data_IF_008128743762
#
_entry.id   IF_008128743762
#
_cell.length_a   1.000
_cell.length_b   1.000
_cell.length_c   1.000
_cell.angle_alpha   90.00
_cell.angle_beta   90.00
_cell.angle_gamma   90.00
#
_symmetry.space_group_name_H-M   'P 1'
#
loop_
_entity.id
_entity.type
_entity.pdbx_description
1 polymer ?
#
# COMPACT_ATOMS: atom_id res chain seq x y z
N UNK A 1 18.95 33.74 -20.73
CA UNK A 1 18.46 32.22 -21.08
C UNK A 1 18.95 31.45 -19.58
N UNK A 2 18.18 31.43 -18.24
CA UNK A 2 18.57 30.74 -17.36
C UNK A 2 17.66 29.02 -17.52
N UNK A 3 18.63 27.79 -17.59
CA UNK A 3 17.77 26.78 -17.30
C UNK A 3 16.88 26.23 -16.04
N UNK A 4 15.51 26.32 -16.02
CA UNK A 4 14.72 26.11 -14.76
C UNK A 4 15.05 24.57 -14.73
N UNK A 5 16.12 24.04 -13.39
CA UNK A 5 16.33 22.73 -13.10
C UNK A 5 14.88 22.38 -12.32
N UNK A 6 14.08 21.63 -12.88
CA UNK A 6 12.75 21.12 -11.79
C UNK A 6 13.40 19.91 -11.06
N UNK A 7 13.92 20.26 -10.07
CA UNK A 7 13.72 18.84 -9.22
C UNK A 7 12.30 17.97 -8.69
N UNK A 8 12.15 17.03 -9.66
CA UNK A 8 11.08 16.00 -9.17
C UNK A 8 11.45 15.43 -7.71
N UNK A 9 10.95 16.30 -6.65
CA UNK A 9 10.88 15.49 -5.25
C UNK A 9 9.43 14.84 -4.76
N UNK A 10 9.96 13.56 -5.01
CA UNK A 10 8.89 12.37 -4.83
C UNK A 10 8.14 12.42 -3.71
N UNK A 11 6.83 13.06 -3.94
CA UNK A 11 5.76 12.95 -2.55
C UNK A 11 5.12 12.19 -2.38
N UNK A 12 5.02 10.67 -2.94
CA UNK A 12 4.46 9.62 -2.78
C UNK A 12 4.80 8.44 -1.84
N UNK A 13 5.65 9.25 -0.43
CA UNK A 13 5.47 8.11 0.30
C UNK A 13 4.96 7.94 1.73
N UNK A 14 3.79 9.25 1.64
CA UNK A 14 2.69 8.97 2.94
C UNK A 14 1.55 8.16 2.97
N UNK A 15 1.05 7.60 1.81
CA UNK A 15 0.03 6.08 1.80
C UNK A 15 0.38 5.20 2.40
N UNK A 16 1.28 5.03 3.01
CA UNK A 16 2.49 3.95 3.92
C UNK A 16 1.82 3.56 5.14
N UNK A 17 0.78 4.17 5.78
CA UNK A 17 0.14 3.18 6.55
C UNK A 17 -1.41 3.09 6.88
N UNK A 18 -1.73 2.90 5.33
CA UNK A 18 -3.22 2.32 5.38
C UNK A 18 -3.27 1.43 6.28
N UNK A 19 -4.18 1.03 7.14
CA UNK A 19 -3.97 -0.09 8.38
C UNK A 19 -4.19 -1.63 7.51
N UNK A 20 -3.45 -2.29 8.38
CA UNK A 20 -3.32 -3.75 7.82
C UNK A 20 -4.92 -4.15 7.39
N UNK A 21 -5.90 -3.71 8.31
CA UNK A 21 -6.97 -4.31 8.11
C UNK A 21 -8.00 -4.03 6.97
N UNK A 22 -7.13 -3.40 5.90
CA UNK A 22 -8.03 -2.33 5.09
C UNK A 22 -7.12 -2.93 4.23
N UNK A 23 -8.13 -3.29 3.28
CA UNK A 23 -8.18 -4.08 2.04
C UNK A 23 -8.92 -4.71 0.49
N UNK A 24 -9.23 -3.76 -0.29
CA UNK A 24 -10.60 -3.99 -1.30
C UNK A 24 -10.68 -5.36 -1.55
N UNK A 25 -11.30 -6.01 -0.78
CA UNK A 25 -11.33 -7.25 -1.17
C UNK A 25 -12.21 -8.06 -2.19
N UNK A 26 -13.26 -7.08 -2.06
CA UNK A 26 -14.44 -7.26 -3.24
C UNK A 26 -13.63 -6.70 -4.63
N UNK A 27 -12.69 -6.21 -5.05
CA UNK A 27 -12.51 -5.69 -6.09
C UNK A 27 -11.55 -7.29 -6.62
N UNK A 28 -10.80 -7.82 -6.22
CA UNK A 28 -9.45 -8.82 -5.76
C UNK A 28 -10.69 -10.00 -6.62
N UNK A 29 -9.65 -10.29 -7.42
CA UNK A 29 -10.17 -11.94 -7.83
C UNK A 29 -10.93 -12.92 -6.66
N UNK A 30 -10.21 -12.72 -5.24
CA UNK A 30 -10.50 -13.01 -3.96
C UNK A 30 -12.10 -13.35 -3.84
N UNK A 31 -12.75 -12.18 -4.53
CA UNK A 31 -14.31 -12.26 -4.08
C UNK A 31 -14.91 -13.92 -4.54
N UNK A 32 -14.40 -14.10 -5.55
CA UNK A 32 -14.65 -15.04 -6.39
C UNK A 32 -14.87 -16.22 -5.66
N UNK A 33 -13.98 -16.50 -5.28
CA UNK A 33 -13.62 -17.95 -4.41
C UNK A 33 -14.19 -18.28 -3.07
N UNK A 34 -15.35 -17.28 -2.23
CA UNK A 34 -16.33 -16.81 -1.50
C UNK A 34 -17.20 -17.61 -1.44
N UNK A 35 -17.66 -18.27 -2.98
CA UNK A 35 -18.63 -18.56 -3.20
C UNK A 35 -20.16 -18.01 -2.30
N UNK A 36 -19.85 -16.57 -2.78
CA UNK A 36 -21.19 -16.02 -2.56
C UNK A 36 -23.16 -16.60 -2.66
N UNK A 37 -23.73 -16.06 -2.11
CA UNK A 37 -25.21 -16.52 -2.31
C UNK A 37 -25.41 -15.12 -3.16
N UNK A 38 -26.34 -15.51 -3.93
CA UNK A 38 -27.38 -14.59 -4.79
C UNK A 38 -27.42 -12.97 -4.18
N UNK A 39 -28.23 -13.50 -2.26
CA UNK A 39 -28.31 -12.31 -1.96
C UNK A 39 -27.12 -11.99 -1.69
N UNK A 40 -26.34 -12.36 -0.52
CA UNK A 40 -25.14 -11.38 -0.47
C UNK A 40 -24.28 -10.44 -1.53
N UNK A 41 -24.04 -11.25 -2.95
CA UNK A 41 -24.01 -10.33 -3.86
C UNK A 41 -24.80 -9.07 -3.96
N UNK A 42 -25.89 -9.32 -3.95
CA UNK A 42 -27.02 -8.28 -4.07
C UNK A 42 -26.68 -7.21 -3.16
N UNK A 43 -26.64 -7.61 -1.77
CA UNK A 43 -26.11 -6.85 -1.05
C UNK A 43 -24.63 -5.76 -0.92
N UNK A 44 -23.62 -6.59 -1.22
CA UNK A 44 -22.72 -6.12 -1.46
C UNK A 44 -22.47 -5.09 -2.33
N UNK A 45 -23.32 -5.17 -3.47
CA UNK A 45 -23.39 -4.53 -4.64
C UNK A 45 -24.32 -2.94 -4.13
N UNK A 46 -25.79 -3.33 -3.50
CA UNK A 46 -26.30 -2.18 -2.90
C UNK A 46 -25.10 -1.19 -1.80
N UNK A 47 -24.31 -1.57 -1.32
CA UNK A 47 -23.49 -1.65 -0.37
C UNK A 47 -22.35 -0.61 -1.13
N UNK A 48 -22.08 -1.25 -1.98
CA UNK A 48 -20.66 -0.25 -3.18
C UNK A 48 -21.32 0.83 -3.61
N UNK A 49 -23.02 0.34 -4.07
CA UNK A 49 -23.65 1.90 -5.00
C UNK A 49 -23.83 3.16 -3.88
N UNK A 50 -24.45 2.51 -2.68
CA UNK A 50 -24.33 3.76 -1.81
C UNK A 50 -23.08 4.55 -1.57
N UNK A 51 -21.83 3.65 -1.36
CA UNK A 51 -20.58 4.39 -0.65
C UNK A 51 -19.88 5.03 -2.10
N UNK A 52 -20.34 5.01 -3.75
CA UNK A 52 -19.99 5.37 -4.92
C UNK A 52 -19.32 6.96 -4.84
N UNK A 53 -20.16 7.18 -5.02
CA UNK A 53 -20.45 9.03 -4.90
C UNK A 53 -19.13 9.75 -3.94
N UNK A 54 -19.66 9.36 -3.07
CA UNK A 54 -19.32 9.89 -1.36
C UNK A 54 -17.52 9.90 -1.94
N UNK A 55 -17.31 8.84 -2.24
CA UNK A 55 -15.63 8.06 -2.00
C UNK A 55 -15.25 8.82 -3.39
N UNK A 56 -15.88 8.89 -4.44
CA UNK A 56 -15.17 9.73 -5.67
C UNK A 56 -14.72 11.39 -4.95
N UNK A 57 -16.18 11.90 -4.44
CA UNK A 57 -15.99 12.95 -3.86
C UNK A 57 -14.89 13.27 -3.06
N UNK A 58 -14.57 12.71 -1.95
CA UNK A 58 -13.54 12.52 -1.01
C UNK A 58 -12.39 12.24 -1.81
N UNK A 59 -12.11 11.32 -2.61
CA UNK A 59 -10.85 11.48 -3.33
C UNK A 59 -10.77 12.43 -3.72
N UNK A 60 -11.24 13.34 -4.67
CA UNK A 60 -11.61 14.70 -5.58
C UNK A 60 -10.79 15.87 -4.07
N UNK A 61 -11.40 15.53 -3.55
CA UNK A 61 -10.83 16.54 -2.31
C UNK A 61 -9.52 16.28 -1.51
N UNK A 62 -9.05 14.87 -1.11
CA UNK A 62 -8.02 14.64 -1.23
C UNK A 62 -6.93 15.22 -2.28
N UNK A 63 -6.92 14.79 -3.51
CA UNK A 63 -6.59 15.50 -4.73
C UNK A 63 -6.15 16.73 -4.69
N UNK A 64 -7.12 17.37 -4.40
CA UNK A 64 -7.45 19.05 -3.99
C UNK A 64 -6.63 19.50 -3.21
N UNK A 65 -6.46 19.17 -2.19
CA UNK A 65 -5.58 19.33 -0.66
C UNK A 65 -4.36 18.64 -0.93
N UNK A 66 -3.40 17.88 -1.74
CA UNK A 66 -2.30 17.37 -2.23
C UNK A 66 -1.67 18.48 -2.48
N UNK A 67 -2.64 18.80 -4.16
CA UNK A 67 -2.02 20.16 -4.89
C UNK A 67 -1.66 21.26 -4.33
N UNK A 68 -2.90 21.41 -3.57
CA UNK A 68 -2.45 22.93 -2.67
C UNK A 68 -1.15 22.69 -1.88
N UNK A 69 -0.61 21.29 -1.22
CA UNK A 69 0.31 21.69 -0.01
C UNK A 69 1.21 21.19 -0.98
N UNK A 70 1.09 20.76 -2.37
CA UNK A 70 2.29 20.90 -3.30
C UNK A 70 2.75 22.66 -4.17
N UNK A 71 1.63 23.72 -4.32
CA UNK A 71 1.58 24.77 -4.50
C UNK A 71 2.60 25.57 -3.33
N UNK A 72 2.28 25.19 -2.12
CA UNK A 72 2.68 25.70 -1.00
C UNK A 72 4.22 25.58 -1.15
N UNK A 73 4.59 24.07 -1.25
CA UNK A 73 6.55 23.99 -1.00
C UNK A 73 6.55 24.95 -1.99
N UNK A 74 6.27 24.79 -3.27
CA UNK A 74 6.16 25.64 -4.73
C UNK A 74 6.57 27.18 -4.87
N UNK A 75 6.22 27.76 -3.90
CA UNK A 75 6.39 29.24 -3.58
C UNK A 75 7.76 29.66 -3.50
N UNK A 76 7.87 30.96 -4.06
CA UNK A 76 9.09 31.61 -3.94
C UNK A 76 9.67 32.00 -2.63
N UNK A 77 8.35 32.30 -1.73
CA UNK A 77 8.85 32.50 -0.24
C UNK A 77 7.72 31.78 0.10
N UNK A 78 7.98 31.15 1.73
CA UNK A 78 7.41 30.73 2.47
C UNK A 78 6.06 31.83 2.69
N UNK A 79 5.15 31.13 2.87
CA UNK A 79 3.45 31.72 3.21
C UNK A 79 4.13 32.08 4.96
N UNK A 80 3.16 32.85 5.27
CA UNK A 80 3.15 32.47 6.96
C UNK A 80 2.83 31.69 7.57
N UNK A 81 2.84 31.00 9.04
CA UNK A 81 2.62 29.96 9.21
C UNK A 81 1.08 29.56 9.84
N UNK A 82 0.26 30.53 10.35
CA UNK A 82 -1.19 30.60 9.97
C UNK A 82 -1.79 29.61 8.39
N UNK A 83 -1.27 30.19 7.24
CA UNK A 83 -1.63 29.90 5.97
C UNK A 83 -1.41 28.44 6.04
N UNK A 84 0.07 28.42 5.99
CA UNK A 84 0.82 27.01 6.05
C UNK A 84 -0.24 25.93 6.66
N UNK A 85 -0.23 26.42 8.15
CA UNK A 85 -0.92 25.73 9.23
C UNK A 85 -2.51 24.80 8.21
N UNK A 86 -3.04 26.08 7.96
CA UNK A 86 -4.41 25.86 7.53
C UNK A 86 -4.49 24.53 6.18
N UNK A 87 -3.47 24.97 5.25
CA UNK A 87 -2.72 24.04 4.22
C UNK A 87 -2.94 22.72 4.65
N UNK A 88 -2.44 22.51 5.64
CA UNK A 88 -1.94 21.18 6.41
C UNK A 88 -2.86 21.18 6.99
N UNK A 89 -3.74 21.31 7.93
CA UNK A 89 -5.44 21.17 8.45
C UNK A 89 -6.39 20.29 7.15
N UNK A 90 -6.51 21.14 6.04
CA UNK A 90 -7.25 20.66 4.70
C UNK A 90 -6.96 19.47 4.07
N UNK A 91 -5.54 19.13 4.47
CA UNK A 91 -5.22 17.50 3.82
C UNK A 91 -5.56 16.60 4.70
N UNK A 92 -5.05 16.91 6.19
CA UNK A 92 -5.55 16.11 7.30
C UNK A 92 -6.76 15.54 7.25
N UNK A 93 -8.06 16.45 7.21
CA UNK A 93 -8.88 16.37 7.34
C UNK A 93 -9.68 15.72 6.25
N UNK A 94 -9.16 15.61 4.75
CA UNK A 94 -9.34 15.20 3.76
C UNK A 94 -9.18 13.86 3.83
N UNK A 95 -8.24 13.43 3.98
CA UNK A 95 -7.28 11.86 4.27
C UNK A 95 -8.69 11.51 5.55
N UNK A 96 -8.24 11.90 6.84
CA UNK A 96 -9.72 11.32 8.01
C UNK A 96 -11.20 10.84 7.66
N UNK A 97 -11.88 12.02 6.66
CA UNK A 97 -12.87 12.03 6.14
C UNK A 97 -13.16 10.60 4.85
N UNK A 98 -12.06 10.55 3.82
CA UNK A 98 -12.11 9.74 3.16
C UNK A 98 -11.48 8.12 3.85
N UNK A 99 -10.75 8.27 4.83
CA UNK A 99 -10.55 6.73 5.51
C UNK A 99 -11.53 6.39 6.35
N UNK A 100 -11.88 6.97 7.13
CA UNK A 100 -13.71 7.20 7.82
C UNK A 100 -13.95 6.76 7.05
N UNK A 101 -15.36 6.96 5.88
CA UNK A 101 -16.10 6.76 4.96
C UNK A 101 -15.79 5.57 4.39
N UNK A 102 -14.18 5.40 3.91
CA UNK A 102 -13.83 3.81 3.26
C UNK A 102 -14.12 2.96 4.68
N UNK A 103 -13.52 2.89 5.73
CA UNK A 103 -13.60 1.79 6.80
C UNK A 103 -14.90 1.55 7.17
N UNK A 104 -15.51 2.55 6.80
CA UNK A 104 -17.56 2.29 7.50
C UNK A 104 -17.81 1.50 5.95
N UNK A 105 -17.86 1.58 4.98
CA UNK A 105 -18.01 1.02 4.45
C UNK A 105 -17.52 -0.57 4.18
N UNK A 106 -16.05 -0.98 4.50
CA UNK A 106 -15.57 -1.99 4.28
C UNK A 106 -16.13 -2.81 6.02
N UNK A 107 -16.28 -2.13 6.79
CA UNK A 107 -17.09 -2.92 7.61
C UNK A 107 -18.54 -3.84 7.47
N UNK A 108 -19.42 -2.59 6.95
CA UNK A 108 -20.40 -3.17 6.02
C UNK A 108 -20.26 -4.48 5.14
N UNK A 109 -19.35 -4.15 4.16
CA UNK A 109 -19.07 -5.37 3.56
C UNK A 109 -18.66 -6.52 4.21
N UNK A 110 -17.86 -6.37 5.26
CA UNK A 110 -17.51 -7.76 5.78
C UNK A 110 -19.01 -8.36 6.85
N UNK A 111 -19.61 -7.38 7.30
CA UNK A 111 -20.86 -7.80 8.12
C UNK A 111 -21.78 -8.80 7.18
N UNK A 112 -21.73 -8.52 5.61
CA UNK A 112 -22.52 -9.71 4.69
C UNK A 112 -22.06 -10.67 4.49
N UNK A 113 -20.26 -10.94 4.83
CA UNK A 113 -19.77 -12.27 4.98
C UNK A 113 -19.87 -13.23 6.33
N UNK A 114 -20.42 -14.48 6.25
CA UNK A 114 -20.53 -15.40 7.47
C UNK A 114 -18.79 -15.47 7.99
N UNK A 115 -18.75 -16.11 9.63
CA UNK A 115 -17.77 -16.03 9.67
C UNK A 115 -16.64 -17.48 8.95
N UNK A 116 -16.94 -18.20 8.51
CA UNK A 116 -16.35 -19.31 8.05
C UNK A 116 -15.90 -18.37 6.31
N UNK A 117 -16.61 -18.13 5.86
CA UNK A 117 -16.32 -17.01 4.79
C UNK A 117 -15.33 -15.64 4.65
N UNK A 118 -15.19 -15.28 5.98
CA UNK A 118 -14.22 -14.29 6.23
C UNK A 118 -13.36 -15.34 6.93
N UNK A 119 -12.77 -16.26 7.48
CA UNK A 119 -12.07 -16.84 7.86
C UNK A 119 -11.26 -17.58 6.37
N UNK A 120 -11.80 -17.57 5.44
CA UNK A 120 -11.39 -17.85 4.57
C UNK A 120 -10.19 -16.82 3.65
N UNK A 121 -10.95 -15.99 3.41
CA UNK A 121 -10.88 -14.42 2.99
C UNK A 121 -9.16 -14.59 3.18
N UNK A 122 -9.15 -14.80 4.51
CA UNK A 122 -8.04 -14.09 5.67
C UNK A 122 -7.18 -14.97 4.88
N UNK A 123 -7.03 -16.89 5.47
CA UNK A 123 -6.29 -17.13 5.13
C UNK A 123 -5.44 -16.91 3.86
N UNK A 124 -6.44 -16.87 2.49
CA UNK A 124 -5.95 -16.55 1.43
C UNK A 124 -5.33 -15.13 1.06
N UNK A 125 -5.77 -13.85 1.69
CA UNK A 125 -4.86 -12.32 1.72
C UNK A 125 -3.90 -13.09 2.08
N UNK A 126 -3.50 -13.86 3.34
CA UNK A 126 -1.87 -14.13 3.65
C UNK A 126 -1.61 -14.66 2.55
N UNK A 127 -1.64 -15.68 1.76
CA UNK A 127 -1.12 -16.50 0.34
C UNK A 127 -0.89 -15.44 -0.40
N UNK A 128 -1.93 -14.56 -0.95
CA UNK A 128 -1.74 -13.41 -1.63
C UNK A 128 -0.89 -12.71 -1.27
N UNK A 129 -0.46 -11.84 -0.37
CA UNK A 129 0.85 -11.04 0.67
C UNK A 129 1.94 -10.86 -0.40
N UNK A 130 2.54 -11.81 -1.23
CA UNK A 130 3.81 -11.37 -1.95
C UNK A 130 3.15 -10.72 -3.40
N UNK A 131 2.34 -10.99 -3.82
CA UNK A 131 1.81 -10.63 -5.24
C UNK A 131 1.27 -9.38 -5.50
N UNK A 132 0.54 -9.11 -4.49
CA UNK A 132 -0.34 -7.69 -4.74
C UNK A 132 0.67 -6.05 -4.20
N UNK A 133 1.41 -6.70 -3.36
CA UNK A 133 2.87 -5.75 -3.30
C UNK A 133 3.37 -5.30 -4.12
N UNK A 134 4.13 -6.25 -5.16
CA UNK A 134 4.80 -6.24 -6.40
C UNK A 134 4.30 -5.42 -7.15
N UNK A 135 3.22 -5.55 -7.85
CA UNK A 135 2.37 -5.27 -9.00
C UNK A 135 1.32 -3.71 -8.67
N UNK A 136 1.39 -3.37 -7.46
CA UNK A 136 1.13 -1.99 -7.35
C UNK A 136 2.11 -1.10 -6.68
N UNK A 137 3.14 -1.36 -6.82
CA UNK A 137 4.41 -0.58 -6.77
C UNK A 137 4.54 -0.29 -5.22
N UNK A 138 4.13 -0.98 -4.65
CA UNK A 138 4.16 -1.19 -2.90
C UNK A 138 5.14 -2.03 -2.22
N UNK A 139 6.42 -1.19 -1.43
CA UNK A 139 6.72 -1.32 -0.97
C UNK A 139 6.83 -2.56 0.39
N UNK A 140 7.43 -3.68 0.47
CA UNK A 140 7.51 -4.97 1.33
C UNK A 140 7.45 -4.15 2.62
N UNK A 141 5.81 -4.37 3.43
CA UNK A 141 5.98 -3.51 4.48
C UNK A 141 7.38 -3.95 5.90
N UNK A 142 7.37 -3.33 6.80
CA UNK A 142 7.90 -3.51 7.45
C UNK A 142 8.04 -4.56 8.48
N UNK A 143 8.71 -5.76 8.69
CA UNK A 143 7.92 -7.20 9.25
C UNK A 143 8.57 -8.45 8.99
N UNK A 144 9.81 -8.68 8.21
CA UNK A 144 10.72 -9.71 8.03
C UNK A 144 12.00 -9.42 8.32
N UNK A 145 12.91 -9.49 9.39
CA UNK A 145 14.31 -9.93 9.40
C UNK A 145 14.37 -10.12 8.29
N UNK A 146 15.06 -9.21 7.36
CA UNK A 146 16.08 -9.84 6.23
C UNK A 146 17.18 -10.80 6.63
N UNK A 147 16.78 -11.82 6.77
CA UNK A 147 17.98 -13.03 7.19
C UNK A 147 18.57 -12.77 5.94
N UNK A 148 19.96 -12.97 5.95
CA UNK A 148 21.30 -12.55 5.23
C UNK A 148 21.06 -14.07 4.39
N UNK A 149 20.55 -14.24 2.96
CA UNK A 149 20.50 -15.43 2.37
C UNK A 149 21.95 -15.90 2.11
N UNK A 150 22.27 -16.73 2.76
CA UNK A 150 23.80 -17.45 2.71
C UNK A 150 24.30 -17.16 1.01
N UNK A 151 24.92 -16.46 0.73
CA UNK A 151 25.61 -16.46 -0.63
C UNK A 151 25.76 -17.60 -0.75
N UNK A 152 24.94 -18.66 -2.18
CA UNK A 152 25.74 -19.46 -2.28
C UNK A 152 27.43 -19.73 -2.72
N UNK A 153 28.46 -20.33 -1.51
CA UNK A 153 29.68 -20.70 -1.48
C UNK A 153 30.15 -20.97 -3.15
N UNK A 154 30.97 -19.45 -3.70
CA UNK A 154 31.65 -19.40 -5.22
C UNK A 154 32.09 -20.84 -5.41
N UNK A 155 31.44 -21.74 -6.33
CA UNK A 155 31.97 -23.20 -6.30
C UNK A 155 33.75 -22.55 -7.22
N UNK A 156 34.33 -23.50 -6.75
CA UNK A 156 35.73 -23.58 -6.97
C UNK A 156 36.17 -23.66 -8.59
N UNK A 157 36.70 -22.91 -9.02
CA UNK A 157 36.88 -22.71 -10.33
C UNK A 157 38.11 -24.29 -10.49
N UNK A 158 37.51 -24.84 -11.72
CA UNK A 158 38.80 -25.81 -12.09
C UNK A 158 39.60 -25.42 -12.21
N UNK A 159 41.10 -25.63 -12.00
CA UNK A 159 42.36 -25.20 -12.21
C UNK A 159 42.91 -25.00 -11.17
N UNK A 160 42.78 -24.45 -10.03
CA UNK A 160 43.35 -23.67 -8.62
C UNK A 160 44.30 -24.91 -7.65
N UNK A 161 45.20 -25.42 -8.17
CA UNK A 161 46.42 -26.10 -7.10
C UNK A 161 46.76 -25.37 -6.26
N UNK A 162 46.54 -24.99 -5.04
CA UNK A 162 47.13 -23.88 -3.75
C UNK A 162 48.58 -24.71 -3.59
N UNK A 163 49.46 -23.79 -3.86
CA UNK A 163 50.43 -24.46 -3.16
C UNK A 163 51.10 -24.18 -1.49
N UNK A 164 51.36 -25.87 -1.18
CA UNK A 164 51.68 -25.79 0.62
C UNK A 164 50.90 -26.20 1.56
N UNK A 165 50.73 -27.43 1.80
CA UNK A 165 50.02 -28.07 2.59
C UNK A 165 51.35 -29.08 3.24
N UNK A 166 51.71 -29.53 4.48
CA UNK A 166 52.64 -29.80 4.82
C UNK A 166 52.87 -31.68 4.75
N UNK A 167 53.49 -32.10 4.34
CA UNK A 167 53.89 -33.53 4.18
C UNK A 167 53.92 -34.19 5.35
N UNK A 168 52.42 -35.18 5.97
CA UNK A 168 53.02 -36.43 6.76
C UNK A 168 53.03 -37.38 5.72
N UNK A 169 54.26 -38.44 6.33
CA UNK A 169 54.47 -39.53 5.63
C UNK A 169 55.16 -40.20 6.69
N UNK A 170 55.43 -41.52 6.30
CA UNK A 170 54.44 -42.44 6.50
C UNK A 170 53.87 -43.04 7.74
#
# INVERSE_FOLDING_TARGET
>A
MLRRTTLLLGLTSALWAQPRAYFPWWELPLARELQLSPSQQEQIQTILRQYRNTLIDQRARVEKAEAALEDLFNRDQPPDPQTTNKVIDELVEARAAITRTFTEMSWKLRQVLTPEQWRRLQERRQRWRPGWMREWGMPPGPGRPFEPREAPSPRPAPGYRAPGGPRHAP
#
